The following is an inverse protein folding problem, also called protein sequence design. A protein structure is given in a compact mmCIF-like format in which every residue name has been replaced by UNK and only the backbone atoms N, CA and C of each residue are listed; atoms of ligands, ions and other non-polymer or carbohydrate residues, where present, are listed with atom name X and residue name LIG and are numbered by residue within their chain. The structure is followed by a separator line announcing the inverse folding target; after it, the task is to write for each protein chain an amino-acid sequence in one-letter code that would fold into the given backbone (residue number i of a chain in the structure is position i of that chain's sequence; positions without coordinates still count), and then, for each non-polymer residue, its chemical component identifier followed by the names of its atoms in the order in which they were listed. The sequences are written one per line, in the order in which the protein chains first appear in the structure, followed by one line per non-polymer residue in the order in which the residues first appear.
data_IF_927914628697
#
_entry.id   IF_927914628697
#
_cell.length_a   1.000
_cell.length_b   1.000
_cell.length_c   1.000
_cell.angle_alpha   90.00
_cell.angle_beta   90.00
_cell.angle_gamma   90.00
#
_symmetry.space_group_name_H-M   'P 1'
#
loop_
_entity.id
_entity.type
_entity.pdbx_description
1 polymer ?
#
# COMPACT_ATOMS: atom_id res chain seq x y z
N UNK A 1 13.50 -23.48 7.30
CA UNK A 1 12.22 -23.22 8.00
C UNK A 1 12.02 -22.81 8.92
N UNK A 2 12.30 -22.11 9.64
CA UNK A 2 12.80 -21.38 10.92
C UNK A 2 12.70 -20.13 11.53
N UNK A 3 12.26 -19.19 10.71
CA UNK A 3 12.56 -17.65 10.30
C UNK A 3 11.07 -17.65 11.41
N UNK A 4 10.33 -17.96 11.48
CA UNK A 4 8.61 -18.03 11.97
C UNK A 4 8.78 -17.61 13.58
N UNK A 5 9.55 -18.42 14.40
CA UNK A 5 9.63 -18.90 15.80
C UNK A 5 9.99 -17.30 16.35
N UNK A 6 11.36 -16.64 15.92
CA UNK A 6 12.13 -15.52 16.74
C UNK A 6 11.60 -14.39 17.49
N UNK A 7 10.28 -13.66 16.08
CA UNK A 7 9.50 -12.80 16.87
C UNK A 7 8.30 -13.07 18.03
N UNK A 8 8.56 -14.26 18.24
CA UNK A 8 7.21 -14.48 19.74
C UNK A 8 7.89 -15.09 21.50
N UNK A 9 9.54 -14.29 20.97
CA UNK A 9 10.23 -14.70 21.86
C UNK A 9 11.15 -13.55 23.07
N UNK A 10 9.73 -12.92 23.77
CA UNK A 10 10.25 -12.10 24.64
C UNK A 10 8.92 -11.29 25.58
N UNK A 11 8.72 -12.17 26.66
CA UNK A 11 7.65 -11.89 27.39
C UNK A 11 7.40 -12.90 28.54
N UNK A 12 8.05 -13.19 29.72
CA UNK A 12 7.18 -14.46 30.45
C UNK A 12 6.48 -13.51 31.18
N UNK A 13 5.27 -13.74 30.61
CA UNK A 13 3.76 -13.28 31.63
C UNK A 13 3.35 -14.22 31.57
N UNK A 14 2.83 -14.82 33.10
CA UNK A 14 2.34 -16.61 33.75
C UNK A 14 0.83 -16.42 33.66
N UNK A 15 0.76 -15.94 32.43
CA UNK A 15 -0.88 -16.01 31.82
C UNK A 15 -1.15 -16.38 30.47
N UNK A 16 0.21 -16.42 29.85
CA UNK A 16 -0.09 -16.43 28.20
C UNK A 16 -0.42 -17.27 27.14
N UNK A 17 -1.52 -17.04 26.92
CA UNK A 17 -1.84 -17.38 25.18
C UNK A 17 -1.68 -18.69 24.99
N UNK A 18 -2.99 -19.45 25.87
CA UNK A 18 -2.96 -21.03 26.04
C UNK A 18 -2.66 -21.80 24.49
N UNK A 19 -3.16 -20.74 23.19
CA UNK A 19 -3.49 -21.49 22.35
C UNK A 19 -1.74 -21.11 21.09
N UNK A 20 -0.66 -20.89 21.98
CA UNK A 20 0.06 -20.81 20.94
C UNK A 20 1.01 -21.77 20.41
N UNK A 21 0.73 -23.21 20.82
CA UNK A 21 1.21 -23.79 20.61
C UNK A 21 0.73 -24.58 19.11
N UNK A 22 -0.58 -24.11 18.89
CA UNK A 22 -1.20 -24.51 17.74
C UNK A 22 -1.13 -23.19 16.32
N UNK A 23 -0.37 -22.18 16.89
CA UNK A 23 -0.82 -21.02 16.04
C UNK A 23 0.46 -21.46 14.48
N UNK A 24 1.58 -22.23 14.47
CA UNK A 24 2.50 -22.68 13.22
C UNK A 24 1.23 -23.50 12.61
N UNK A 25 1.02 -24.48 13.05
CA UNK A 25 -0.01 -25.10 12.71
C UNK A 25 -1.19 -24.70 11.71
N UNK A 26 -1.88 -23.53 12.47
CA UNK A 26 -3.30 -22.30 11.60
C UNK A 26 -2.26 -21.82 10.60
N UNK A 27 -0.93 -21.09 11.01
CA UNK A 27 -0.27 -20.84 9.68
C UNK A 27 0.10 -21.70 8.36
N UNK A 28 0.23 -22.58 8.72
CA UNK A 28 1.11 -23.41 7.80
C UNK A 28 -0.18 -24.21 7.13
N UNK A 29 -1.51 -24.54 7.77
CA UNK A 29 -2.69 -24.87 7.07
C UNK A 29 -3.35 -23.84 6.09
N UNK A 30 -3.40 -22.21 6.65
CA UNK A 30 -3.55 -21.20 5.94
C UNK A 30 -2.84 -20.75 4.13
N UNK A 31 -1.37 -21.42 4.61
CA UNK A 31 -0.41 -21.46 3.48
C UNK A 31 -0.61 -22.20 3.03
N UNK A 32 -0.91 -23.32 2.92
CA UNK A 32 -1.12 -24.72 2.42
C UNK A 32 -2.23 -24.72 1.35
N UNK A 33 -3.75 -23.71 1.98
CA UNK A 33 -4.59 -23.60 1.31
C UNK A 33 -4.25 -22.46 0.36
N UNK A 34 -3.67 -21.25 0.63
CA UNK A 34 -3.08 -20.62 -0.70
C UNK A 34 -2.47 -20.88 -1.64
N UNK A 35 -1.27 -21.73 -1.44
CA UNK A 35 -0.78 -22.19 -2.72
C UNK A 35 -1.64 -23.39 -3.38
N UNK A 36 -2.54 -24.47 -2.58
CA UNK A 36 -3.39 -25.44 -3.37
C UNK A 36 -4.97 -25.25 -3.97
N UNK A 37 -5.20 -23.79 -3.45
CA UNK A 37 -6.86 -23.57 -3.81
C UNK A 37 -6.49 -23.73 -5.41
N UNK A 38 -7.62 -24.28 -5.92
CA UNK A 38 -7.82 -24.49 -7.34
C UNK A 38 -9.01 -23.77 -7.97
N UNK A 39 -8.93 -23.09 -8.66
CA UNK A 39 -10.58 -22.40 -9.31
C UNK A 39 -10.16 -20.83 -9.10
N UNK A 40 -10.87 -20.37 -10.23
CA UNK A 40 -10.37 -18.22 -10.09
C UNK A 40 -12.16 -18.00 -8.96
N UNK A 41 -12.88 -18.98 -9.20
CA UNK A 41 -14.30 -18.23 -8.06
C UNK A 41 -13.43 -18.52 -6.77
N UNK A 42 -12.81 -19.44 -6.43
CA UNK A 42 -12.28 -19.93 -5.19
C UNK A 42 -11.26 -19.42 -4.19
N UNK A 43 -10.14 -18.68 -5.08
CA UNK A 43 -9.27 -17.99 -5.40
C UNK A 43 -9.52 -16.17 -4.70
N UNK A 44 -10.42 -16.00 -5.81
CA UNK A 44 -11.37 -14.51 -5.62
C UNK A 44 -11.63 -14.77 -4.16
N UNK A 45 -12.55 -15.69 -3.43
CA UNK A 45 -13.35 -15.66 -2.61
C UNK A 45 -12.01 -16.17 -1.45
N UNK A 46 -11.50 -17.13 -1.25
CA UNK A 46 -10.27 -17.20 -0.38
C UNK A 46 -9.63 -15.41 0.25
N UNK A 47 -9.26 -14.83 -1.39
CA UNK A 47 -8.78 -13.55 -1.24
C UNK A 47 -9.26 -12.28 -0.21
N UNK A 48 -10.94 -12.37 -0.36
CA UNK A 48 -11.71 -11.42 -0.05
C UNK A 48 -11.91 -12.16 1.38
N UNK A 49 -11.74 -13.01 1.98
CA UNK A 49 -11.40 -13.98 3.34
C UNK A 49 -10.22 -13.29 4.39
N UNK A 50 -9.36 -13.33 3.49
CA UNK A 50 -7.86 -13.01 3.86
C UNK A 50 -7.78 -11.66 4.40
N UNK A 51 -8.20 -10.85 3.40
CA UNK A 51 -8.09 -9.53 3.48
C UNK A 51 -9.07 -8.98 4.48
N UNK A 52 -10.19 -9.62 4.61
CA UNK A 52 -11.01 -8.93 5.66
C UNK A 52 -10.75 -9.52 6.46
N UNK A 53 -9.87 -10.80 7.52
CA UNK A 53 -9.52 -11.11 8.51
C UNK A 53 -8.39 -10.44 8.97
N UNK A 54 -7.71 -9.97 7.80
CA UNK A 54 -6.39 -8.74 8.09
C UNK A 54 -7.02 -7.64 8.63
N UNK A 55 -8.02 -6.63 8.36
CA UNK A 55 -8.62 -5.84 8.16
C UNK A 55 -9.50 -5.51 9.30
N UNK A 56 -9.97 -6.88 10.14
CA UNK A 56 -10.76 -7.22 11.21
C UNK A 56 -9.36 -7.10 12.93
N UNK A 57 -8.38 -7.94 12.15
CA UNK A 57 -7.39 -7.83 13.04
C UNK A 57 -6.77 -6.35 13.59
N UNK A 58 -6.72 -5.97 12.28
CA UNK A 58 -6.34 -4.45 12.61
C UNK A 58 -7.01 -3.55 13.28
N UNK A 59 -8.07 -3.68 13.00
CA UNK A 59 -9.33 -3.27 14.22
C UNK A 59 -9.66 -3.48 15.36
N UNK A 60 -9.36 -4.90 15.75
CA UNK A 60 -9.11 -5.38 17.07
C UNK A 60 -7.72 -4.67 17.97
N UNK A 61 -7.34 -4.32 17.42
CA UNK A 61 -5.61 -4.14 17.95
C UNK A 61 -6.27 -2.38 18.40
N UNK A 62 -6.92 -2.10 17.89
CA UNK A 62 -7.51 -0.72 18.04
C UNK A 62 -8.03 0.01 19.12
N UNK A 63 -9.33 -1.36 19.51
CA UNK A 63 -9.94 -1.53 20.67
C UNK A 63 -9.30 -1.76 21.81
N UNK A 64 -7.81 -2.10 22.10
CA UNK A 64 -6.97 -2.75 22.76
C UNK A 64 -5.89 -1.54 23.42
N UNK A 65 -5.54 -1.04 22.00
CA UNK A 65 -4.25 -0.22 22.49
C UNK A 65 -4.82 1.36 22.85
N UNK A 66 -6.10 1.36 22.81
CA UNK A 66 -6.81 3.06 24.15
C UNK A 66 -5.82 3.21 25.08
N UNK A 67 -5.16 2.49 25.72
CA UNK A 67 -4.59 2.65 26.99
C UNK A 67 -2.90 2.38 27.03
N UNK A 68 -2.12 2.56 25.98
CA UNK A 68 -0.75 2.50 25.26
C UNK A 68 -0.07 3.56 24.22
N UNK A 69 0.69 4.20 24.55
CA UNK A 69 1.34 5.12 23.59
C UNK A 69 2.15 4.24 22.31
N UNK A 70 1.87 5.35 21.45
CA UNK A 70 2.27 5.41 19.81
C UNK A 70 3.29 4.70 19.24
N UNK A 71 4.47 4.39 20.05
CA UNK A 71 5.39 4.05 19.82
C UNK A 71 5.60 2.57 20.38
N UNK A 72 5.02 2.39 20.78
CA UNK A 72 4.90 0.69 21.19
C UNK A 72 3.54 0.27 20.53
N UNK A 73 3.00 0.66 19.49
CA UNK A 73 2.11 0.01 18.26
C UNK A 73 2.40 -0.70 17.50
N UNK A 74 3.73 0.13 16.71
CA UNK A 74 4.40 -1.00 15.94
C UNK A 74 5.11 -1.89 16.37
N UNK A 75 5.28 -2.09 18.17
CA UNK A 75 6.09 -3.64 18.39
C UNK A 75 4.98 -4.46 19.19
N UNK A 76 3.90 -4.33 19.59
CA UNK A 76 2.75 -4.63 19.68
C UNK A 76 2.15 -5.84 19.06
N UNK A 77 1.78 -6.87 19.90
CA UNK A 77 1.47 -8.53 19.55
C UNK A 77 0.25 -8.32 18.03
N UNK A 78 -0.47 -7.24 18.47
CA UNK A 78 -1.29 -7.33 17.24
C UNK A 78 -0.59 -7.03 15.93
N UNK A 79 0.20 -5.90 15.81
CA UNK A 79 0.70 -6.06 14.40
C UNK A 79 1.75 -7.55 13.94
N UNK A 80 1.99 -7.85 15.05
CA UNK A 80 2.62 -9.29 14.51
C UNK A 80 1.64 -10.44 14.42
N UNK A 81 0.80 -9.99 14.71
CA UNK A 81 -0.69 -10.93 14.27
C UNK A 81 -1.14 -10.59 13.25
N UNK A 82 -1.08 -9.45 12.79
CA UNK A 82 -1.80 -9.13 11.13
C UNK A 82 -0.81 -9.51 9.98
N UNK A 83 0.87 -8.94 10.37
CA UNK A 83 1.53 -9.12 9.35
C UNK A 83 1.73 -10.43 9.06
N UNK A 84 1.76 -11.69 9.97
CA UNK A 84 1.78 -13.65 9.67
C UNK A 84 0.41 -13.54 8.26
N UNK A 85 -0.38 -12.69 7.91
CA UNK A 85 -1.10 -12.84 6.90
C UNK A 85 -0.47 -12.55 6.12
N UNK A 86 0.58 -11.26 5.48
CA UNK A 86 1.36 -10.88 4.28
C UNK A 86 1.73 -12.37 3.26
N UNK A 87 2.31 -12.93 3.83
CA UNK A 87 3.07 -14.01 2.98
C UNK A 87 1.45 -14.94 2.74
N UNK A 88 0.76 -15.23 3.11
CA UNK A 88 -0.39 -16.01 2.59
C UNK A 88 -0.91 -15.53 1.62
N UNK A 89 -1.20 -14.42 2.17
CA UNK A 89 -1.97 -13.62 1.11
C UNK A 89 -1.35 -13.14 -0.25
N UNK A 90 0.39 -13.35 -0.05
CA UNK A 90 1.41 -12.89 -1.55
C UNK A 90 1.38 -14.67 -1.83
N UNK A 91 1.32 -15.55 -1.14
CA UNK A 91 1.17 -17.19 -1.64
C UNK A 91 -0.24 -17.03 -2.82
N UNK A 92 -1.17 -16.64 -2.09
CA UNK A 92 -2.39 -16.51 -3.36
C UNK A 92 -2.27 -15.97 -4.24
N UNK A 93 -1.90 -14.65 -3.80
CA UNK A 93 -2.01 -13.61 -5.14
C UNK A 93 -0.93 -14.01 -6.29
N UNK A 94 -0.33 -14.43 -6.20
CA UNK A 94 0.96 -14.79 -7.20
C UNK A 94 0.23 -15.81 -8.20
N UNK A 95 -0.78 -16.09 -7.80
CA UNK A 95 -1.69 -17.66 -8.22
C UNK A 95 -2.40 -17.02 -9.12
N UNK A 96 -2.82 -15.80 -9.28
CA UNK A 96 -3.89 -15.13 -9.58
C UNK A 96 -3.51 -13.74 -10.81
N UNK A 97 -4.41 -13.53 -11.71
CA UNK A 97 -4.11 -12.30 -12.47
C UNK A 97 -4.31 -10.99 -11.59
N UNK A 98 -3.44 -9.99 -12.77
CA UNK A 98 -3.55 -8.96 -11.94
C UNK A 98 -5.24 -8.22 -11.87
N UNK A 99 -5.31 -8.09 -10.71
CA UNK A 99 -6.86 -7.00 -10.51
C UNK A 99 -7.66 -5.77 -11.14
N UNK A 100 -7.82 -5.94 -12.43
CA UNK A 100 -7.49 -4.46 -12.79
C UNK A 100 -8.88 -3.59 -12.39
N UNK A 101 -10.22 -4.45 -12.19
CA UNK A 101 -11.45 -3.90 -12.01
C UNK A 101 -12.12 -4.52 -10.95
N UNK A 102 -11.63 -4.26 -9.73
CA UNK A 102 -12.08 -4.67 -8.35
C UNK A 102 -13.72 -5.07 -8.03
N UNK A 103 -14.50 -5.87 -7.38
CA UNK A 103 -15.73 -5.21 -6.96
C UNK A 103 -15.88 -4.11 -5.81
N UNK A 104 -16.76 -3.13 -5.76
CA UNK A 104 -16.50 -2.25 -5.15
C UNK A 104 -16.30 -2.63 -3.40
N UNK A 105 -16.34 -3.88 -2.98
CA UNK A 105 -15.94 -4.05 -1.13
C UNK A 105 -14.57 -5.14 -1.22
N UNK A 106 -14.37 -5.72 -2.33
CA UNK A 106 -12.57 -6.17 -2.73
C UNK A 106 -12.19 -4.56 -2.44
N UNK A 107 -12.16 -3.81 -3.67
CA UNK A 107 -11.36 -2.70 -3.94
C UNK A 107 -11.25 -1.72 -2.53
N UNK A 108 -12.45 -1.50 -1.32
CA UNK A 108 -12.32 -1.48 -0.03
C UNK A 108 -11.15 -2.05 0.77
N UNK A 109 -11.53 -3.43 0.89
CA UNK A 109 -10.29 -4.48 1.37
C UNK A 109 -8.87 -3.95 1.33
N UNK A 110 -8.70 -3.89 -0.42
CA UNK A 110 -7.26 -3.63 -0.52
C UNK A 110 -6.80 -1.84 -0.09
N UNK A 111 -8.08 -0.67 0.33
CA UNK A 111 -7.40 0.32 0.78
C UNK A 111 -7.06 0.17 1.75
N UNK A 112 -7.90 -0.49 2.67
CA UNK A 112 -7.56 -0.56 4.38
C UNK A 112 -6.65 -1.40 4.59
N UNK A 113 -5.84 -2.67 3.75
CA UNK A 113 -5.01 -3.25 4.03
C UNK A 113 -3.75 -2.43 4.01
N UNK A 114 -3.49 -1.75 2.80
CA UNK A 114 -2.24 -1.00 2.15
C UNK A 114 -2.15 0.48 3.25
N UNK A 115 -3.73 0.56 3.83
CA UNK A 115 -3.21 1.83 5.25
C UNK A 115 -2.82 1.01 6.64
N UNK A 116 -3.02 -0.02 6.80
CA UNK A 116 -2.41 -0.60 7.57
C UNK A 116 -1.22 -1.07 7.33
N UNK A 117 -0.45 -1.79 6.36
CA UNK A 117 0.81 -1.69 5.57
C UNK A 117 1.39 -0.63 6.40
N UNK A 118 1.32 0.74 5.88
CA UNK A 118 1.95 1.65 5.72
C UNK A 118 1.97 1.95 7.57
N UNK A 119 1.25 2.17 8.03
CA UNK A 119 1.10 2.63 9.54
C UNK A 119 1.54 1.54 10.65
N UNK A 120 1.57 0.34 9.96
CA UNK A 120 2.29 -0.96 11.09
C UNK A 120 3.67 -0.92 10.39
N UNK A 121 4.04 -0.51 8.84
CA UNK A 121 5.58 -0.28 8.59
C UNK A 121 5.99 -1.67 7.77
N UNK A 122 4.90 -2.73 7.19
CA UNK A 122 5.26 -3.58 6.55
C UNK A 122 5.66 -3.64 5.18
N UNK A 123 6.15 -2.31 4.63
CA UNK A 123 6.64 -1.91 3.13
C UNK A 123 7.97 -1.31 3.66
N UNK A 124 8.54 -1.37 4.64
CA UNK A 124 9.94 -0.41 4.52
C UNK A 124 10.94 -1.84 4.27
N UNK A 125 11.61 -1.95 3.27
CA UNK A 125 12.58 -2.90 3.37
C UNK A 125 13.78 -2.34 4.52
N UNK A 126 14.28 -3.94 4.99
CA UNK A 126 15.29 -3.70 6.12
C UNK A 126 15.11 -2.77 7.23
N UNK A 127 13.68 -2.86 7.71
CA UNK A 127 13.48 -1.83 8.48
C UNK A 127 14.15 -2.73 10.40
N UNK A 128 14.26 -3.80 9.93
CA UNK A 128 14.52 -4.55 11.59
C UNK A 128 13.92 -5.05 12.51
N UNK A 129 12.42 -4.39 11.98
CA UNK A 129 11.71 -4.48 13.02
C UNK A 129 10.43 -5.69 12.39
N UNK A 130 10.68 -6.16 11.20
CA UNK A 130 9.91 -7.28 10.95
C UNK A 130 10.49 -8.33 9.80
N UNK A 131 10.20 -9.54 10.05
CA UNK A 131 10.54 -10.53 9.02
C UNK A 131 10.88 -10.19 7.71
N UNK A 132 11.66 -10.58 7.17
CA UNK A 132 11.63 -9.74 5.60
C UNK A 132 10.79 -10.56 4.72
N UNK A 133 10.19 -11.85 4.73
CA UNK A 133 9.16 -12.33 4.54
C UNK A 133 7.84 -11.89 4.15
N UNK A 134 7.77 -10.67 5.04
CA UNK A 134 6.46 -9.88 4.70
C UNK A 134 6.84 -8.79 4.38
N UNK A 135 7.64 -8.39 4.27
CA UNK A 135 8.20 -7.09 2.87
C UNK A 135 8.00 -7.72 1.73
N UNK A 136 8.54 -8.85 0.97
CA UNK A 136 8.63 -9.60 0.14
C UNK A 136 7.22 -10.00 0.14
N UNK A 137 6.55 -10.39 0.93
CA UNK A 137 5.07 -10.90 0.23
C UNK A 137 4.51 -9.21 0.08
N UNK A 138 4.86 -8.39 0.83
CA UNK A 138 4.17 -6.40 0.42
C UNK A 138 4.32 -6.74 -0.99
N UNK A 139 5.67 -6.69 -1.57
CA UNK A 139 6.16 -6.71 -2.94
C UNK A 139 4.96 -7.55 -4.03
N UNK A 140 5.03 -9.40 -3.59
CA UNK A 140 4.31 -9.45 -4.24
C UNK A 140 2.54 -9.24 -4.25
N UNK A 141 2.42 -8.38 -2.80
CA UNK A 141 1.14 -8.28 -3.32
C UNK A 141 1.06 -7.10 -3.79
N UNK A 142 2.18 -6.19 -4.20
CA UNK A 142 1.89 -4.55 -4.96
C UNK A 142 1.40 -4.80 -6.52
N UNK A 143 2.52 -5.58 -6.46
CA UNK A 143 2.33 -6.00 -8.22
C UNK A 143 0.57 -6.51 -8.93
N UNK A 144 0.04 -7.32 -7.79
CA UNK A 144 -1.20 -7.94 -8.54
C UNK A 144 -2.62 -7.45 -7.75
N UNK A 145 -2.19 -5.81 -6.97
CA UNK A 145 -3.31 -5.17 -6.32
C UNK A 145 -3.97 -4.46 -7.30
N UNK A 146 -5.21 -3.97 -7.00
CA UNK A 146 -6.18 -2.52 -8.10
C UNK A 146 -5.67 -1.42 -7.39
N UNK A 147 -5.92 -0.57 -8.40
CA UNK A 147 -5.24 1.12 -8.32
C UNK A 147 -6.05 1.53 -7.25
N UNK A 148 -6.04 1.69 -6.12
CA UNK A 148 -6.71 2.82 -4.83
C UNK A 148 -7.16 3.65 -5.36
N UNK A 149 -7.82 4.12 -6.28
CA UNK A 149 -8.71 5.33 -6.68
C UNK A 149 -10.02 5.25 -5.33
N UNK A 150 -10.12 6.41 -5.58
CA UNK A 150 -11.17 7.09 -4.74
C UNK A 150 -12.42 7.94 -5.24
N UNK A 151 -13.46 7.09 -5.41
CA UNK A 151 -14.87 7.30 -6.28
C UNK A 151 -15.14 8.83 -5.74
N UNK A 152 -15.52 8.76 -4.83
CA UNK A 152 -16.45 9.90 -3.81
C UNK A 152 -15.48 10.87 -3.26
N UNK A 153 -16.17 12.27 -3.22
CA UNK A 153 -15.54 13.25 -2.68
C UNK A 153 -14.41 12.99 -1.66
N UNK A 154 -13.54 13.64 -1.77
CA UNK A 154 -12.11 13.48 -0.55
C UNK A 154 -12.83 14.08 1.07
N UNK A 155 -14.07 14.18 1.32
CA UNK A 155 -13.87 14.59 2.31
C UNK A 155 -14.93 12.91 2.84
N UNK A 156 -15.11 12.09 1.92
CA UNK A 156 -15.59 10.98 2.75
C UNK A 156 -14.32 9.91 2.46
N UNK A 157 -13.53 10.36 2.29
CA UNK A 157 -11.66 9.51 2.47
C UNK A 157 -12.18 9.59 3.98
N UNK A 158 -12.13 10.80 5.11
CA UNK A 158 -12.04 10.23 6.23
C UNK A 158 -12.89 9.56 6.79
N UNK A 159 -14.19 9.85 6.37
CA UNK A 159 -15.11 8.68 6.86
C UNK A 159 -15.46 7.09 6.38
N UNK A 160 -14.77 7.06 5.50
CA UNK A 160 -14.92 5.78 5.03
C UNK A 160 -12.98 5.03 5.25
N UNK A 161 -12.45 5.61 6.03
CA UNK A 161 -11.33 5.17 6.63
C UNK A 161 -10.89 3.76 7.02
N UNK A 162 -10.79 2.76 7.14
CA UNK A 162 -10.62 1.97 8.36
C UNK A 162 -9.39 2.02 9.61
N UNK A 163 -9.18 3.32 9.35
CA UNK A 163 -8.19 4.09 10.74
C UNK A 163 -8.92 5.37 11.01
N UNK A 164 -9.44 5.41 12.00
CA UNK A 164 -10.32 6.60 12.36
C UNK A 164 -9.46 7.75 13.01
N UNK A 165 -9.41 9.23 12.52
CA UNK A 165 -8.49 10.17 13.07
C UNK A 165 -9.09 10.93 14.34
N UNK A 166 -10.03 10.23 14.94
CA UNK A 166 -10.81 11.07 16.12
C UNK A 166 -10.16 10.59 17.31
N UNK A 167 -9.11 9.29 17.20
CA UNK A 167 -8.05 9.16 18.73
C UNK A 167 -6.62 9.16 18.14
N UNK A 168 -6.11 10.01 16.84
CA UNK A 168 -4.64 9.96 16.85
C UNK A 168 -3.89 11.07 17.34
N UNK A 169 -3.02 10.79 18.00
CA UNK A 169 -1.79 11.71 18.92
C UNK A 169 -1.53 12.77 17.65
N UNK A 170 -1.26 14.09 18.28
CA UNK A 170 -0.72 14.71 17.00
C UNK A 170 0.43 14.61 17.12
N UNK A 171 1.77 13.54 17.86
CA UNK A 171 2.40 13.78 17.91
C UNK A 171 2.82 12.73 16.48
N UNK A 172 1.74 11.36 16.26
CA UNK A 172 1.99 10.17 15.39
C UNK A 172 1.66 11.01 13.91
N UNK A 173 0.80 12.08 14.17
CA UNK A 173 0.09 12.83 13.02
C UNK A 173 1.38 13.67 11.98
N UNK A 174 2.17 14.23 12.91
CA UNK A 174 3.28 15.00 12.80
C UNK A 174 4.30 13.93 12.15
N UNK A 175 4.66 12.73 12.71
CA UNK A 175 5.83 11.68 12.18
C UNK A 175 5.52 11.40 11.18
N UNK A 176 4.10 11.04 10.88
CA UNK A 176 3.40 10.54 9.30
C UNK A 176 4.05 11.42 8.49
N UNK A 177 3.31 12.85 8.70
CA UNK A 177 3.99 14.10 7.80
C UNK A 177 5.36 14.00 7.50
N UNK A 178 6.04 14.15 8.14
CA UNK A 178 7.57 14.28 8.27
C UNK A 178 7.78 12.76 7.35
N UNK A 179 7.68 11.84 7.41
CA UNK A 179 7.85 10.59 6.74
C UNK A 179 7.33 10.97 5.30
N UNK A 180 6.23 10.72 4.87
CA UNK A 180 5.61 11.49 3.65
C UNK A 180 6.56 12.43 2.87
N UNK A 181 6.75 13.72 3.28
CA UNK A 181 7.76 14.77 3.16
C UNK A 181 9.22 14.05 2.94
N UNK A 182 9.76 13.10 3.61
CA UNK A 182 11.02 12.94 3.47
C UNK A 182 11.01 11.64 2.23
N UNK A 183 10.10 11.33 1.68
CA UNK A 183 9.76 10.40 0.82
C UNK A 183 9.87 11.23 -0.68
N UNK A 184 9.07 12.37 -0.29
CA UNK A 184 8.56 13.23 -1.76
C UNK A 184 9.60 14.45 -1.38
N UNK A 185 11.29 14.06 -0.77
CA UNK A 185 12.04 15.21 -0.92
C UNK A 185 11.90 16.56 -0.56
N UNK A 186 10.42 16.80 0.17
CA UNK A 186 10.37 18.44 0.71
C UNK A 186 10.22 19.31 -0.01
N UNK A 187 9.16 18.70 -1.25
CA UNK A 187 8.80 20.29 -2.26
C UNK A 187 8.46 21.71 -1.51
N UNK A 188 8.49 22.80 -1.57
CA UNK A 188 7.90 23.79 -0.38
C UNK A 188 6.78 23.94 -1.19
N UNK A 189 5.91 23.90 -1.66
CA UNK A 189 4.72 23.57 -1.79
C UNK A 189 4.10 22.43 -1.32
N UNK A 190 4.07 21.14 -1.77
CA UNK A 190 3.85 19.83 -0.66
C UNK A 190 4.16 19.73 0.37
N UNK A 191 4.94 20.61 1.12
CA UNK A 191 5.24 21.08 2.70
C UNK A 191 4.12 21.72 3.18
N UNK A 192 3.61 22.82 2.74
CA UNK A 192 2.84 23.33 2.91
C UNK A 192 1.58 23.07 2.98
N UNK A 193 0.98 21.98 2.07
CA UNK A 193 -0.24 21.38 2.18
C UNK A 193 -0.34 20.09 2.78
N UNK A 194 0.86 19.57 2.81
CA UNK A 194 0.64 18.05 3.60
C UNK A 194 0.38 18.09 5.05
N UNK A 195 1.40 19.68 5.93
CA UNK A 195 1.28 20.20 7.22
C UNK A 195 -0.34 20.95 7.52
N UNK A 196 -1.46 20.57 6.29
CA UNK A 196 -2.28 20.96 6.91
C UNK A 196 -3.39 19.62 6.62
N UNK A 197 -2.65 18.87 5.99
CA UNK A 197 -3.51 17.47 6.50
C UNK A 197 -4.03 16.87 7.33
N UNK A 198 -4.91 16.01 7.26
CA UNK A 198 -5.45 14.95 8.22
C UNK A 198 -4.74 13.69 8.26
N UNK A 199 -4.76 13.15 8.99
CA UNK A 199 -3.94 11.86 9.34
C UNK A 199 -4.69 10.71 8.47
N UNK A 200 -5.66 10.76 7.91
CA UNK A 200 -6.70 9.75 7.11
C UNK A 200 -6.00 9.88 5.56
N UNK A 201 -6.09 11.19 5.13
CA UNK A 201 -5.24 11.93 3.70
C UNK A 201 -3.75 11.62 3.85
N UNK A 202 -2.78 11.74 4.96
CA UNK A 202 -1.35 11.25 4.68
C UNK A 202 -1.04 10.05 4.79
N UNK A 203 -2.14 9.17 5.50
CA UNK A 203 -2.10 7.56 5.36
C UNK A 203 -2.24 7.49 3.66
N UNK A 204 -3.44 7.56 3.19
CA UNK A 204 -3.81 7.52 1.94
C UNK A 204 -2.92 7.39 0.68
N UNK A 205 -2.27 8.71 0.93
CA UNK A 205 -0.91 9.33 0.55
C UNK A 205 0.24 8.55 0.47
N UNK A 206 0.52 8.37 1.18
CA UNK A 206 1.35 7.59 1.83
C UNK A 206 1.22 5.70 1.50
N UNK A 207 0.18 5.48 1.35
CA UNK A 207 -0.48 3.82 0.60
C UNK A 207 0.17 4.38 -0.57
N UNK A 208 -0.53 4.74 -1.46
CA UNK A 208 -0.39 5.41 -2.94
C UNK A 208 0.82 5.41 -3.33
N UNK A 209 1.83 5.98 -2.38
CA UNK A 209 3.16 5.79 -2.66
C UNK A 209 4.20 4.71 -2.59
N UNK A 210 3.66 3.92 -1.30
CA UNK A 210 4.36 2.62 -1.00
C UNK A 210 3.86 1.41 -2.46
N UNK A 211 2.16 1.51 -2.75
CA UNK A 211 2.15 0.47 -3.30
C UNK A 211 2.76 0.60 -5.06
N UNK A 212 2.75 1.99 -5.34
CA UNK A 212 3.11 2.53 -6.72
C UNK A 212 4.71 1.84 -6.86
N UNK A 213 5.38 2.82 -5.76
CA UNK A 213 6.59 2.23 -5.75
C UNK A 213 7.23 1.16 -5.95
N UNK A 214 6.61 0.25 -4.77
CA UNK A 214 7.02 -1.22 -4.80
C UNK A 214 6.54 -1.77 -5.94
N UNK A 215 5.33 -1.97 -6.81
CA UNK A 215 5.10 -2.10 -7.76
C UNK A 215 6.13 -1.59 -9.43
N UNK A 216 6.41 -0.43 -8.57
CA UNK A 216 7.58 -0.08 -9.88
C UNK A 216 8.63 -0.66 -9.89
N UNK A 217 8.76 -0.99 -8.68
CA UNK A 217 10.55 -1.52 -8.59
C UNK A 217 10.77 -2.80 -8.82
N UNK A 218 9.89 -3.82 -8.68
CA UNK A 218 9.68 -5.36 -8.29
C UNK A 218 8.84 -5.47 -9.47
N UNK A 219 8.03 -5.14 -10.23
CA UNK A 219 7.33 -5.55 -10.76
C UNK A 219 8.87 -5.94 -12.66
N UNK A 220 8.13 -7.17 -13.10
CA UNK A 220 8.80 -7.24 -14.26
C UNK A 220 8.07 -7.00 -15.55
N UNK A 221 6.87 -6.50 -15.36
CA UNK A 221 5.94 -5.39 -16.63
C UNK A 221 6.69 -3.87 -16.42
N UNK A 222 7.29 -3.62 -17.33
CA UNK A 222 7.67 -2.04 -17.33
C UNK A 222 6.56 -1.64 -18.05
N UNK A 223 4.87 -1.69 -18.30
CA UNK A 223 4.09 -0.79 -17.96
C UNK A 223 3.35 -1.07 -16.80
N UNK A 224 3.89 -1.24 -15.33
CA UNK A 224 3.35 -1.05 -14.32
C UNK A 224 2.99 0.12 -13.34
N UNK A 225 4.33 0.49 -13.96
CA UNK A 225 4.59 1.99 -13.51
C UNK A 225 3.45 3.36 -14.09
N UNK A 226 2.43 2.63 -15.27
CA UNK A 226 1.82 3.65 -15.55
C UNK A 226 0.17 3.75 -14.68
N UNK A 227 0.35 2.54 -14.19
CA UNK A 227 -0.64 2.54 -13.40
C UNK A 227 -1.02 3.59 -12.24
N UNK A 228 0.53 4.18 -12.21
CA UNK A 228 0.14 6.08 -11.30
C UNK A 228 -0.71 6.97 -11.73
N UNK A 229 -1.06 6.78 -13.32
CA UNK A 229 -1.72 7.91 -13.96
C UNK A 229 -3.34 7.17 -13.93
N UNK A 230 -3.42 5.97 -13.14
CA UNK A 230 -5.03 5.82 -12.74
C UNK A 230 -5.54 6.32 -11.52
N UNK A 231 -4.42 6.80 -11.04
CA UNK A 231 -4.96 8.30 -9.82
C UNK A 231 -5.36 9.37 -10.17
N UNK A 232 -4.82 9.73 -11.49
CA UNK A 232 -4.52 11.06 -12.17
C UNK A 232 -5.14 11.18 -13.09
N UNK A 233 -6.55 10.19 -13.47
CA UNK A 233 -7.43 10.45 -14.00
C UNK A 233 -8.53 10.53 -14.08
N UNK A 234 -9.47 11.83 -14.07
CA UNK A 234 -10.32 12.54 -13.97
C UNK A 234 -11.84 11.68 -14.98
N UNK A 235 -12.40 10.68 -14.59
CA UNK A 235 -13.11 9.81 -14.95
C UNK A 235 -13.92 10.17 -16.78
N UNK A 236 -13.45 11.34 -17.01
CA UNK A 236 -13.65 11.97 -18.42
C UNK A 236 -12.42 12.45 -19.30
N UNK A 237 -11.15 11.69 -18.79
CA UNK A 237 -9.51 12.03 -19.84
C UNK A 237 -9.76 10.79 -20.18
N UNK A 238 -10.18 9.70 -20.98
CA UNK A 238 -10.18 8.43 -21.55
C UNK A 238 -10.17 8.62 -22.80
N UNK A 239 -11.06 9.60 -23.49
CA UNK A 239 -10.80 9.21 -25.05
C UNK A 239 -9.79 10.05 -25.84
N UNK A 240 -9.46 11.20 -24.49
CA UNK A 240 -7.98 11.83 -25.11
C UNK A 240 -6.55 11.55 -24.98
N UNK A 241 -6.53 10.09 -23.83
CA UNK A 241 -5.54 9.68 -23.43
C UNK A 241 -5.06 8.41 -24.71
N UNK A 242 -6.04 8.08 -25.05
CA UNK A 242 -5.41 7.19 -26.38
C UNK A 242 -4.68 7.21 -27.59
N UNK A 243 -5.57 8.99 -27.28
CA UNK A 243 -4.79 10.20 -28.75
C UNK A 243 -3.12 10.18 -28.11
N UNK A 244 -2.41 10.05 -26.67
CA UNK A 244 -1.28 10.24 -26.53
C UNK A 244 -0.32 9.44 -26.91
N UNK A 245 -1.32 8.31 -26.46
CA UNK A 245 0.19 7.04 -27.23
C UNK A 245 0.67 6.65 -28.61
N UNK A 246 -0.41 7.63 -29.44
CA UNK A 246 -0.36 8.18 -30.79
C UNK A 246 0.36 9.12 -31.37
N UNK A 247 0.48 10.32 -30.83
CA UNK A 247 0.98 11.66 -30.94
C UNK A 247 1.48 12.31 -29.57
N UNK A 248 2.69 12.64 -29.70
CA UNK A 248 3.93 12.78 -29.14
C UNK A 248 3.56 14.74 -28.46
N UNK A 249 2.67 14.88 -27.96
CA UNK A 249 1.88 16.18 -27.38
C UNK A 249 1.59 16.11 -26.30
N UNK A 250 2.29 16.22 -25.26
CA UNK A 250 2.93 16.53 -23.81
C UNK A 250 2.23 17.92 -23.27
N UNK A 251 2.07 19.11 -24.30
CA UNK A 251 2.14 20.30 -23.65
C UNK A 251 -0.29 20.25 -23.43
N UNK A 252 -1.00 19.54 -24.15
CA UNK A 252 -2.02 19.42 -24.52
C UNK A 252 -2.76 18.73 -22.74
N UNK A 253 -2.13 18.13 -22.39
CA UNK A 253 -2.59 16.89 -21.02
C UNK A 253 -1.70 17.82 -20.23
N UNK A 254 -0.71 18.79 -20.33
CA UNK A 254 -0.67 19.61 -19.04
C UNK A 254 -1.75 20.83 -18.74
N UNK A 255 -2.14 21.17 -20.10
CA UNK A 255 -3.58 22.09 -19.79
C UNK A 255 -4.16 21.85 -19.07
N UNK A 256 -4.62 20.68 -19.39
CA UNK A 256 -6.33 19.80 -19.05
C UNK A 256 -5.86 19.67 -17.79
N UNK A 257 -4.80 19.11 -16.79
CA UNK A 257 -4.05 18.94 -15.87
C UNK A 257 -4.09 20.07 -15.04
N UNK A 258 -4.07 21.07 -15.57
CA UNK A 258 -3.75 22.35 -14.46
C UNK A 258 -5.01 22.56 -13.81
N UNK A 259 -5.98 22.53 -14.80
CA UNK A 259 -7.40 22.56 -14.94
C UNK A 259 -7.98 21.66 -13.54
N UNK A 260 -7.69 20.50 -13.48
CA UNK A 260 -7.89 19.87 -11.97
C UNK A 260 -7.13 19.99 -10.66
N UNK A 261 -6.05 20.38 -10.77
CA UNK A 261 -5.22 21.31 -10.07
C UNK A 261 -5.97 22.63 -9.46
N UNK A 262 -6.50 23.48 -10.44
CA UNK A 262 -7.40 24.72 -10.10
C UNK A 262 -9.10 24.37 -9.16
N UNK A 263 -8.86 23.17 -9.32
CA UNK A 263 -10.01 22.45 -7.84
C UNK A 263 -10.01 22.16 -6.91
N UNK A 264 -8.61 21.48 -6.83
CA UNK A 264 -7.78 21.13 -5.53
C UNK A 264 -8.25 21.82 -3.96
N UNK A 265 -9.23 22.17 -3.57
CA UNK A 265 -9.26 22.94 -2.54
C UNK A 265 -8.61 21.73 -1.42
N UNK A 266 -8.11 20.60 -1.49
CA UNK A 266 -7.29 19.35 -0.36
C UNK A 266 -5.92 19.88 -0.61
N UNK A 267 -5.35 20.32 -1.76
CA UNK A 267 -3.83 19.97 -2.04
C UNK A 267 -3.00 18.41 -2.05
N UNK A 268 -4.40 17.79 -2.35
CA UNK A 268 -4.30 16.13 -2.87
C UNK A 268 -4.08 16.05 -3.94
N UNK A 269 -4.72 16.46 -4.92
CA UNK A 269 -3.65 16.43 -6.40
C UNK A 269 -2.20 16.66 -6.45
N UNK A 270 -2.09 17.93 -6.32
CA UNK A 270 -0.56 18.35 -5.74
C UNK A 270 0.33 17.35 -5.62
N UNK A 271 -0.23 16.64 -3.96
CA UNK A 271 0.38 15.44 -3.65
C UNK A 271 0.92 14.59 -4.51
N UNK A 272 -0.31 14.05 -5.14
CA UNK A 272 -0.49 12.64 -5.92
C UNK A 272 0.30 13.54 -7.33
N UNK A 273 0.64 14.55 -7.71
CA UNK A 273 1.53 14.36 -8.79
C UNK A 273 3.18 14.13 -8.31
N UNK A 274 3.22 14.77 -7.32
CA UNK A 274 4.53 14.73 -6.31
C UNK A 274 4.85 12.98 -6.11
N UNK A 275 3.74 12.50 -5.83
CA UNK A 275 4.09 11.09 -5.37
C UNK A 275 4.28 10.43 -7.24
N UNK A 276 3.30 10.94 -8.52
CA UNK A 276 3.89 10.38 -9.43
C UNK A 276 5.54 10.52 -9.96
N UNK A 277 5.55 11.40 -9.45
CA UNK A 277 7.14 12.15 -9.87
C UNK A 277 8.04 11.11 -9.19
N UNK A 278 8.38 11.39 -7.72
CA UNK A 278 8.97 10.12 -6.95
C UNK A 278 8.55 8.63 -7.62
N UNK A 279 7.59 8.29 -7.93
CA UNK A 279 7.40 7.08 -8.47
C UNK A 279 8.34 6.38 -9.75
N UNK A 280 8.01 7.59 -10.38
CA UNK A 280 8.69 7.63 -11.80
C UNK A 280 10.54 7.71 -11.36
N UNK A 281 10.71 8.73 -10.88
CA UNK A 281 12.06 8.59 -10.41
C UNK A 281 12.66 7.21 -9.72
N UNK A 282 11.72 6.52 -8.89
CA UNK A 282 12.26 5.53 -8.48
C UNK A 282 11.99 4.23 -9.78
N UNK A 283 11.41 4.15 -10.28
CA UNK A 283 11.17 3.07 -11.79
C UNK A 283 12.22 3.33 -12.63
N UNK A 284 12.84 4.45 -12.43
CA UNK A 284 13.66 4.97 -13.68
C UNK A 284 15.21 4.53 -13.08
N UNK A 285 15.35 4.45 -12.06
CA UNK A 285 16.75 4.27 -10.43
C UNK A 285 16.74 2.26 -10.75
N UNK A 286 15.77 1.89 -10.95
CA UNK A 286 15.70 0.28 -10.45
C UNK A 286 15.94 0.03 -12.01
N UNK A 287 14.97 0.66 -13.09
CA UNK A 287 15.29 0.25 -14.59
C UNK A 287 16.98 1.03 -14.98
N UNK A 288 18.03 1.31 -15.20
CA UNK A 288 18.85 1.72 -14.75
C UNK A 288 19.66 0.84 -13.99
N UNK A 289 19.59 0.45 -13.27
CA UNK A 289 20.53 -0.66 -12.10
C UNK A 289 20.23 -2.22 -12.96
N UNK A 290 19.32 -2.33 -13.27
CA UNK A 290 18.67 -3.84 -14.01
C UNK A 290 19.25 -3.59 -15.03
N UNK A 291 18.97 -2.53 -15.80
CA UNK A 291 19.43 -2.19 -17.20
C UNK A 291 21.29 -2.38 -17.62
N UNK A 292 22.26 -2.11 -16.16
CA UNK A 292 23.54 -2.45 -15.99
C UNK A 292 23.91 -4.11 -16.59
N UNK A 293 23.24 -5.36 -16.02
CA UNK A 293 22.86 -6.26 -16.30
C UNK A 293 22.41 -6.53 -17.69
N UNK A 294 21.92 -6.08 -18.76
CA UNK A 294 20.83 -5.94 -19.86
C UNK A 294 20.76 -4.77 -20.61
N UNK A 295 21.76 -4.71 -21.92
CA UNK A 295 21.27 -4.06 -23.13
C UNK A 295 19.86 -2.85 -22.92
N UNK A 296 20.64 -1.55 -22.77
CA UNK A 296 19.90 -0.39 -22.52
C UNK A 296 19.13 0.21 -24.64
N UNK A 297 18.78 -0.66 -25.16
CA UNK A 297 18.44 0.34 -26.66
C UNK A 297 17.24 -0.08 -27.38
N UNK A 298 16.33 -1.24 -26.56
CA UNK A 298 15.16 -1.82 -26.69
C UNK A 298 13.62 -0.95 -26.32
N UNK A 299 13.71 -0.58 -25.60
CA UNK A 299 12.55 -0.68 -24.39
C UNK A 299 11.97 1.19 -24.41
N UNK A 300 12.96 1.99 -25.20
CA UNK A 300 12.69 3.74 -25.63
C UNK A 300 12.34 3.56 -27.29
N UNK A 301 12.03 2.78 -27.81
CA UNK A 301 11.43 2.98 -29.14
C UNK A 301 10.11 1.94 -29.30
#
# INVERSE_FOLDING_TARGET
MESWSSSYTSSEDSGGNIYRHVSLAVINAFYNLAENIEGEAQKNDLLIRLLELFVQLGLEGKRISEKISSTAVKASSNAGNLGVLIPIIAALMRRMSFIADPRPRLHKLFRDFWSYCVVMGFTVECSGLWPQTWYDGACTIAENSPVLIFTDNLRLLVKGSAISSDSVNPTDLQELRNSLLSQLGHPAEVVALVNKMEFAQCVYLLAVLRLETLRSVYSENSTAVHLIFGYLREKQAWHFFNFFFFSNNFLQSYSYFSRSIRKDKSGIWTCMIAIALQVFKQYVRSAEQRRGDCRLKADLE
#
